data_IF_470780784303
#
_entry.id   IF_470780784303
#
_cell.length_a   1.000
_cell.length_b   1.000
_cell.length_c   1.000
_cell.angle_alpha   90.00
_cell.angle_beta   90.00
_cell.angle_gamma   90.00
#
_symmetry.space_group_name_H-M   'P 1'
#
loop_
_entity.id
_entity.type
_entity.pdbx_description
1 polymer ?
#
# COMPACT_ATOMS: atom_id res chain seq x y z
N UNK A 1 19.66 -11.18 9.05
CA UNK A 1 19.14 -11.35 8.20
C UNK A 1 18.06 -9.83 7.84
N UNK A 2 18.04 -8.80 9.04
CA UNK A 2 17.68 -7.81 8.58
C UNK A 2 18.51 -6.65 8.27
N UNK A 3 19.76 -7.01 8.15
CA UNK A 3 20.62 -5.95 7.93
C UNK A 3 20.49 -5.93 5.93
N UNK A 4 20.27 -7.14 5.03
CA UNK A 4 20.30 -6.67 4.09
C UNK A 4 19.05 -6.12 3.32
N UNK A 5 17.77 -6.37 4.38
CA UNK A 5 16.63 -5.41 3.39
C UNK A 5 16.70 -4.27 3.71
N UNK A 6 17.70 -3.26 5.45
CA UNK A 6 17.53 -2.05 5.71
C UNK A 6 18.09 -1.58 3.95
N UNK A 7 19.31 -2.38 4.16
CA UNK A 7 20.49 -1.57 2.89
C UNK A 7 19.86 -1.23 1.61
N UNK A 8 18.68 -2.55 1.09
CA UNK A 8 17.98 -2.32 0.22
C UNK A 8 16.91 -0.92 -0.03
N UNK A 9 16.52 -1.25 0.99
CA UNK A 9 15.52 -0.07 1.48
C UNK A 9 16.11 1.49 1.33
N UNK A 10 17.14 1.36 2.27
CA UNK A 10 17.88 2.94 2.73
C UNK A 10 18.53 3.25 1.06
N UNK A 11 19.35 2.19 0.92
CA UNK A 11 20.24 2.82 -0.09
C UNK A 11 20.43 2.18 -1.53
N UNK A 12 19.85 1.33 -1.33
CA UNK A 12 19.04 1.12 -3.11
C UNK A 12 18.06 1.46 -3.86
N UNK A 13 17.04 2.16 -2.83
CA UNK A 13 15.88 2.52 -3.12
C UNK A 13 14.53 1.74 -3.62
N UNK A 14 15.11 0.73 -2.70
CA UNK A 14 13.73 -0.92 -3.02
C UNK A 14 12.83 -0.26 -2.36
N UNK A 15 11.59 -0.30 -3.17
CA UNK A 15 9.92 0.01 -2.93
C UNK A 15 9.14 -0.95 -3.63
N UNK A 16 8.03 -1.12 -3.03
CA UNK A 16 7.38 -2.10 -3.55
C UNK A 16 7.04 -2.09 -5.28
N UNK A 17 6.86 -3.09 -5.61
CA UNK A 17 6.40 -3.35 -6.70
C UNK A 17 4.56 -2.72 -7.57
N UNK A 18 4.98 -1.81 -7.96
CA UNK A 18 3.31 -1.31 -8.48
C UNK A 18 2.48 -2.14 -9.24
N UNK A 19 1.32 -2.74 -8.56
CA UNK A 19 0.75 -3.28 -9.86
C UNK A 19 -0.31 -2.39 -10.81
N UNK A 20 -0.21 -2.70 -11.74
CA UNK A 20 -0.71 -1.99 -12.96
C UNK A 20 -2.16 -1.87 -13.01
N UNK A 21 -3.40 -2.75 -12.03
CA UNK A 21 -4.34 -1.89 -11.50
C UNK A 21 -4.34 -0.88 -10.57
N UNK A 22 -2.80 -0.60 -9.82
CA UNK A 22 -2.93 0.47 -9.24
C UNK A 22 -3.93 1.78 -9.56
N UNK A 23 -4.34 2.79 -8.99
CA UNK A 23 -4.98 3.92 -9.78
C UNK A 23 -3.57 4.58 -9.43
N UNK A 24 -4.04 5.22 -10.69
CA UNK A 24 -3.11 6.58 -11.11
C UNK A 24 -2.62 7.90 -9.77
N UNK A 25 -3.96 8.35 -9.01
CA UNK A 25 -3.67 8.81 -8.08
C UNK A 25 -3.18 8.63 -7.06
N UNK A 26 -3.27 7.23 -6.80
CA UNK A 26 -2.59 6.58 -5.76
C UNK A 26 -1.21 6.32 -5.84
N UNK A 27 -0.64 6.21 -7.27
CA UNK A 27 0.55 5.75 -7.75
C UNK A 27 1.38 6.76 -7.41
N UNK A 28 0.64 8.58 -8.20
CA UNK A 28 1.20 9.48 -7.67
C UNK A 28 1.45 10.13 -6.11
N UNK A 29 0.99 9.54 -5.38
CA UNK A 29 0.69 9.84 -4.00
C UNK A 29 2.05 8.70 -3.59
N UNK A 30 1.77 7.64 -3.70
CA UNK A 30 2.90 6.72 -3.48
C UNK A 30 4.53 6.78 -3.58
N UNK A 31 4.35 8.18 -5.32
CA UNK A 31 5.63 8.28 -5.82
C UNK A 31 6.24 9.65 -4.11
N UNK A 32 5.12 10.78 -4.03
CA UNK A 32 5.47 11.29 -3.27
C UNK A 32 6.29 10.54 -1.38
N UNK A 33 5.48 10.10 -1.06
CA UNK A 33 6.20 8.97 -0.07
C UNK A 33 7.54 8.03 0.11
N UNK A 34 7.51 7.81 -1.47
CA UNK A 34 9.01 7.65 -1.46
C UNK A 34 9.94 8.71 -1.89
N UNK A 35 9.86 9.40 -2.19
CA UNK A 35 10.97 10.51 -2.00
C UNK A 35 12.07 10.41 -0.94
N UNK A 36 13.00 10.40 -1.55
CA UNK A 36 14.58 10.25 -1.10
C UNK A 36 14.64 11.09 0.08
N UNK A 37 14.33 12.54 -0.31
CA UNK A 37 14.48 13.75 0.44
C UNK A 37 13.44 13.61 1.74
N UNK A 38 13.59 13.68 2.84
CA UNK A 38 12.64 13.15 3.88
C UNK A 38 11.71 14.49 4.39
N UNK A 39 12.39 15.75 3.42
CA UNK A 39 11.82 17.06 3.49
C UNK A 39 10.44 17.18 2.68
N UNK A 40 10.71 16.68 1.46
CA UNK A 40 9.98 16.51 0.08
C UNK A 40 8.86 15.71 0.29
N UNK A 41 8.59 14.43 1.49
CA UNK A 41 7.34 13.78 1.96
C UNK A 41 5.99 14.60 2.15
N UNK A 42 5.34 14.14 1.90
CA UNK A 42 3.77 14.90 2.36
C UNK A 42 3.86 14.77 3.93
N UNK A 43 3.88 15.98 4.59
CA UNK A 43 3.35 15.40 6.01
C UNK A 43 1.99 15.44 6.40
N UNK A 44 1.73 14.45 7.48
CA UNK A 44 -0.18 14.04 7.57
C UNK A 44 -0.80 15.00 7.05
N UNK A 45 -0.54 16.33 7.49
CA UNK A 45 -1.62 17.37 7.36
C UNK A 45 -1.96 17.87 6.00
N UNK A 46 -0.82 17.46 5.10
CA UNK A 46 -0.79 17.40 3.33
C UNK A 46 -1.31 16.02 2.71
N UNK A 47 -1.48 14.74 3.79
CA UNK A 47 -2.07 13.93 3.20
C UNK A 47 -3.58 13.90 3.67
N UNK A 48 -3.97 14.35 4.43
CA UNK A 48 -5.51 14.99 4.74
C UNK A 48 -5.74 15.53 3.87
N UNK A 49 -5.51 16.44 3.54
CA UNK A 49 -5.92 17.47 2.14
C UNK A 49 -5.87 16.98 1.03
N UNK A 50 -4.86 16.10 0.57
CA UNK A 50 -5.43 15.56 -0.45
C UNK A 50 -6.51 14.40 -0.29
N UNK A 51 -6.30 13.59 0.63
CA UNK A 51 -7.86 12.66 0.96
C UNK A 51 -8.89 13.29 0.84
N UNK A 52 -9.05 14.42 1.56
CA UNK A 52 -10.27 15.28 1.38
C UNK A 52 -10.64 15.82 0.20
N UNK A 53 -9.40 16.40 -0.59
CA UNK A 53 -10.02 16.55 -1.93
C UNK A 53 -10.20 15.49 -3.26
N UNK A 54 -9.95 14.08 -2.14
CA UNK A 54 -9.90 12.99 -3.21
C UNK A 54 -11.39 12.36 -3.23
N UNK A 55 -12.25 13.02 -2.16
CA UNK A 55 -13.50 12.86 -1.82
C UNK A 55 -14.52 14.15 -2.43
N UNK A 56 -14.27 15.20 -3.06
CA UNK A 56 -15.10 16.08 -3.51
C UNK A 56 -14.61 15.59 -5.00
N UNK A 57 -13.82 14.99 -5.54
CA UNK A 57 -13.06 14.84 -6.96
C UNK A 57 -14.01 13.22 -7.14
N UNK A 58 -15.14 13.23 -8.58
CA UNK A 58 -15.28 12.90 -9.18
C UNK A 58 -14.60 11.40 -10.08
N UNK A 59 -13.61 12.46 -10.59
CA UNK A 59 -12.87 11.58 -11.37
C UNK A 59 -11.74 10.28 -10.53
N UNK A 60 -11.36 10.63 -9.38
CA UNK A 60 -10.97 10.33 -8.69
C UNK A 60 -11.04 9.10 -8.15
N UNK A 61 -12.63 10.07 -7.86
CA UNK A 61 -13.54 8.60 -7.07
C UNK A 61 -13.85 7.45 -7.99
N UNK A 62 -14.06 7.78 -9.42
CA UNK A 62 -14.23 6.68 -10.55
C UNK A 62 -13.09 5.63 -10.56
N UNK A 63 -12.10 6.52 -11.20
CA UNK A 63 -10.31 5.55 -11.68
C UNK A 63 -10.60 4.37 -9.69
N UNK A 64 -10.70 4.74 -8.61
CA UNK A 64 -10.39 4.55 -7.22
C UNK A 64 -11.57 3.41 -7.38
N UNK A 65 -12.96 3.01 -7.68
CA UNK A 65 -13.89 2.61 -7.70
C UNK A 65 -13.53 1.27 -9.26
N UNK A 66 -13.47 1.58 -10.38
CA UNK A 66 -12.70 1.03 -11.27
C UNK A 66 -12.07 -0.09 -10.69
N UNK A 67 -10.78 0.46 -9.89
CA UNK A 67 -9.74 -0.24 -9.64
C UNK A 67 -10.15 -1.43 -8.86
N UNK A 68 -11.10 -1.14 -7.70
CA UNK A 68 -11.66 -1.79 -6.74
C UNK A 68 -12.60 -2.75 -7.25
N UNK A 69 -12.95 -2.50 -8.67
CA UNK A 69 -14.00 -3.37 -9.05
C UNK A 69 -12.86 -4.70 -10.22
N UNK A 70 -11.92 -4.26 -10.31
CA UNK A 70 -10.93 -5.17 -11.35
C UNK A 70 -10.57 -5.87 -10.04
N UNK A 71 -9.85 -5.47 -9.10
CA UNK A 71 -10.00 -6.28 -7.90
C UNK A 71 -10.25 -7.47 -7.57
N UNK A 72 -11.95 -6.99 -6.90
CA UNK A 72 -12.77 -8.15 -6.93
C UNK A 72 -13.09 -9.19 -7.73
N UNK A 73 -13.37 -9.04 -9.21
CA UNK A 73 -13.29 -9.87 -10.24
C UNK A 73 -12.38 -10.43 -10.18
N UNK A 74 -10.62 -9.69 -10.04
CA UNK A 74 -9.92 -11.22 -10.09
C UNK A 74 -9.08 -11.84 -8.48
N UNK A 75 -10.00 -10.91 -7.67
CA UNK A 75 -10.13 -12.11 -6.45
C UNK A 75 -10.60 -13.42 -6.09
N UNK A 76 -11.37 -13.29 -7.27
CA UNK A 76 -11.80 -14.67 -7.60
C UNK A 76 -10.89 -15.87 -8.26
N UNK A 77 -9.25 -15.39 -8.69
CA UNK A 77 -8.36 -15.62 -9.25
C UNK A 77 -6.81 -15.66 -7.98
N UNK A 78 -7.34 -14.40 -6.99
CA UNK A 78 -5.99 -14.13 -6.21
C UNK A 78 -6.14 -15.00 -4.66
N UNK A 79 -6.65 -16.05 -4.55
CA UNK A 79 -6.15 -17.19 -3.07
C UNK A 79 -4.98 -17.92 -3.27
N UNK A 80 -4.10 -17.18 -4.39
CA UNK A 80 -2.96 -17.74 -4.07
C UNK A 80 -1.19 -16.94 -4.58
N UNK A 81 -1.28 -15.41 -4.05
CA UNK A 81 -0.37 -15.08 -3.64
C UNK A 81 0.52 -16.30 -3.27
N UNK A 82 0.88 -17.30 -3.75
CA UNK A 82 2.27 -18.25 -3.01
C UNK A 82 3.26 -17.37 -3.72
N UNK A 83 4.28 -16.87 -2.52
CA UNK A 83 5.56 -16.24 -2.66
C UNK A 83 6.53 -17.81 -3.54
N UNK A 84 7.15 -17.22 -4.45
CA UNK A 84 7.52 -17.99 -5.54
C UNK A 84 8.35 -18.92 -4.72
N UNK A 85 8.97 -20.13 -4.88
CA UNK A 85 9.74 -20.95 -4.50
C UNK A 85 11.14 -20.99 -5.56
N UNK A 86 12.08 -20.20 -5.38
CA UNK A 86 13.26 -20.43 -5.67
C UNK A 86 13.84 -20.59 -5.08
N UNK A 87 14.47 -21.99 -4.83
CA UNK A 87 15.18 -22.67 -3.90
C UNK A 87 16.47 -22.54 -4.19
N UNK A 88 17.26 -22.23 -3.08
CA UNK A 88 18.26 -22.82 -2.56
C UNK A 88 18.78 -21.40 -1.01
N UNK A 89 19.03 -22.20 0.25
CA UNK A 89 19.01 -21.96 1.22
C UNK A 89 18.68 -21.39 2.52
N UNK A 90 17.60 -21.98 3.10
CA UNK A 90 17.57 -22.53 4.68
C UNK A 90 17.69 -21.41 5.63
N UNK A 91 17.00 -20.58 6.02
CA UNK A 91 17.04 -19.87 6.99
C UNK A 91 15.09 -19.58 7.20
N UNK A 92 14.35 -19.89 8.00
CA UNK A 92 13.31 -19.54 8.16
C UNK A 92 13.45 -17.96 8.51
N UNK A 93 13.02 -17.03 8.18
CA UNK A 93 12.49 -15.73 8.58
C UNK A 93 11.00 -16.07 7.87
N UNK A 94 10.21 -16.55 8.11
CA UNK A 94 8.86 -15.93 8.30
C UNK A 94 8.29 -14.71 8.74
N UNK A 95 8.98 -13.42 8.36
CA UNK A 95 8.17 -12.11 8.18
C UNK A 95 6.31 -12.36 8.46
N UNK A 96 5.92 -13.01 9.31
CA UNK A 96 4.68 -12.91 9.98
C UNK A 96 4.63 -11.78 10.67
N UNK A 97 4.11 -10.58 9.81
CA UNK A 97 3.58 -9.37 10.48
C UNK A 97 2.47 -9.39 11.48
N UNK A 98 3.36 -9.96 12.91
CA UNK A 98 2.31 -9.65 14.12
C UNK A 98 1.18 -8.43 14.49
N UNK A 99 0.72 -8.08 12.78
CA UNK A 99 -0.22 -6.99 12.43
C UNK A 99 -1.60 -7.77 13.13
N UNK A 100 -1.32 -7.86 15.12
CA UNK A 100 -2.49 -6.92 14.95
C UNK A 100 -4.02 -7.27 15.05
N UNK A 101 -4.85 -8.16 15.69
CA UNK A 101 -6.24 -8.39 15.45
C UNK A 101 -6.66 -6.90 15.61
N UNK A 102 -6.10 -5.74 16.53
CA UNK A 102 -7.25 -4.63 16.76
C UNK A 102 -7.12 -4.03 15.71
N UNK A 103 -6.66 -4.10 14.42
CA UNK A 103 -7.31 -2.90 13.27
C UNK A 103 -8.34 -3.96 12.32
N UNK A 104 -8.94 -5.18 13.05
CA UNK A 104 -10.45 -6.16 12.37
C UNK A 104 -11.30 -5.26 13.06
N UNK A 105 -10.76 -4.54 14.21
CA UNK A 105 -12.25 -3.89 14.53
C UNK A 105 -12.95 -2.58 14.35
N UNK A 106 -11.77 -1.97 13.66
CA UNK A 106 -11.85 -0.65 13.19
C UNK A 106 -12.85 -1.06 11.56
N UNK A 107 -12.93 -2.10 10.98
CA UNK A 107 -13.55 -2.44 9.63
C UNK A 107 -14.80 -2.37 10.05
N UNK A 108 -15.19 -2.69 11.16
CA UNK A 108 -16.75 -3.62 11.53
C UNK A 108 -17.31 -2.44 12.37
N UNK A 109 -16.99 -0.95 12.31
CA UNK A 109 -17.66 -0.07 13.30
C UNK A 109 -17.36 1.44 12.60
N UNK A 110 -18.41 1.15 11.61
CA UNK A 110 -18.59 3.12 11.71
C UNK A 110 -17.83 4.25 10.52
N UNK A 111 -18.35 4.13 9.50
CA UNK A 111 -18.40 4.88 8.02
C UNK A 111 -18.80 6.42 8.74
N UNK A 112 -19.57 6.82 9.51
CA UNK A 112 -19.28 8.04 10.21
C UNK A 112 -18.60 8.33 11.04
N UNK A 113 -17.99 9.30 10.93
CA UNK A 113 -17.20 10.30 12.20
C UNK A 113 -15.49 9.55 11.98
N UNK A 114 -15.06 9.85 10.43
CA UNK A 114 -13.52 10.34 11.13
C UNK A 114 -13.02 11.87 10.01
N UNK A 115 -13.67 12.99 10.80
CA UNK A 115 -13.06 14.32 10.20
C UNK A 115 -12.51 14.47 8.95
#
# INVERSE_FOLDING_TARGET
IGTLLQIKICRENFRPKILEVTPQCYINLMNKFWERDPIKRPSAQNIIEILTEWQNDKNILLELTKSDEILKNQSIHIQSYSYGSDGSDSSDGSYKSKFIEFTTSFYQGNLYYMI
#
